data_IF_312343637403
#
_entry.id   IF_312343637403
#
_cell.length_a   1.000
_cell.length_b   1.000
_cell.length_c   1.000
_cell.angle_alpha   90.00
_cell.angle_beta   90.00
_cell.angle_gamma   90.00
#
_symmetry.space_group_name_H-M   'P 1'
#
loop_
_entity.id
_entity.type
_entity.pdbx_description
1 polymer ?
#
# COMPACT_ATOMS: atom_id res chain seq x y z
N UNK A 1 -9.09 11.29 -3.29
CA UNK A 1 -7.91 11.06 -2.32
C UNK A 1 -8.13 11.64 -0.82
N UNK A 2 -9.23 11.80 -0.52
CA UNK A 2 -9.09 11.61 0.86
C UNK A 2 -8.54 10.63 2.13
N UNK A 3 -8.50 9.44 1.62
CA UNK A 3 -7.75 8.37 2.12
C UNK A 3 -6.08 8.64 2.23
N UNK A 4 -5.58 8.94 1.22
CA UNK A 4 -4.36 9.21 0.92
C UNK A 4 -3.35 10.03 2.10
N UNK A 5 -4.71 11.31 2.00
CA UNK A 5 -4.31 12.56 2.75
C UNK A 5 -4.22 12.04 4.24
N UNK A 6 -5.18 10.56 4.58
CA UNK A 6 -5.10 10.35 6.40
C UNK A 6 -4.04 9.55 6.52
N UNK A 7 -4.18 8.86 5.32
CA UNK A 7 -2.71 7.92 5.31
C UNK A 7 -1.45 8.86 5.62
N UNK A 8 -0.80 10.02 4.96
CA UNK A 8 0.36 10.72 4.91
C UNK A 8 0.51 11.36 6.45
N UNK A 9 -0.71 11.88 6.64
CA UNK A 9 -0.99 12.08 8.57
C UNK A 9 -0.47 11.28 9.39
N UNK A 10 -1.28 10.24 9.45
CA UNK A 10 -0.60 8.88 10.01
C UNK A 10 0.75 8.48 9.95
N UNK A 11 1.61 8.61 8.93
CA UNK A 11 3.05 8.27 8.50
C UNK A 11 3.49 9.35 9.52
N UNK A 12 3.34 10.67 8.90
CA UNK A 12 3.85 11.91 9.93
C UNK A 12 3.78 12.07 11.15
N UNK A 13 3.15 11.21 11.48
CA UNK A 13 2.87 11.39 13.29
C UNK A 13 3.73 10.16 13.38
N UNK A 14 4.25 9.19 13.12
CA UNK A 14 5.59 8.17 13.63
C UNK A 14 6.90 8.65 13.78
N UNK A 15 7.46 8.57 14.46
CA UNK A 15 9.07 8.06 14.75
C UNK A 15 9.53 7.92 13.08
N UNK A 16 10.79 8.51 12.62
CA UNK A 16 11.65 8.54 11.67
C UNK A 16 11.90 7.20 10.91
N UNK A 17 12.39 5.93 11.99
CA UNK A 17 12.43 4.66 11.57
C UNK A 17 11.69 3.67 11.27
N UNK A 18 10.96 4.39 12.17
CA UNK A 18 9.13 3.44 11.94
C UNK A 18 8.38 3.91 10.80
N UNK A 19 8.63 5.35 10.21
CA UNK A 19 7.73 5.83 9.19
C UNK A 19 8.52 4.99 8.10
N UNK A 20 9.70 4.54 7.70
CA UNK A 20 10.60 4.18 6.73
C UNK A 20 10.16 2.21 6.45
N UNK A 21 9.69 1.60 7.66
CA UNK A 21 9.52 0.25 7.52
C UNK A 21 7.77 0.53 7.24
N UNK A 22 6.77 1.35 7.97
CA UNK A 22 5.64 1.30 7.71
C UNK A 22 5.46 1.71 6.19
N UNK A 23 6.37 2.20 5.43
CA UNK A 23 6.54 2.64 3.95
C UNK A 23 6.19 1.51 2.93
N UNK A 24 7.72 1.05 3.70
CA UNK A 24 7.91 -0.69 2.62
C UNK A 24 7.13 -1.23 2.85
N UNK A 25 6.54 -1.64 4.10
CA UNK A 25 5.24 -2.76 4.20
C UNK A 25 4.67 -2.31 3.41
N UNK A 26 3.92 -1.29 3.09
CA UNK A 26 2.40 -0.74 2.65
C UNK A 26 3.20 -0.99 0.92
N UNK A 27 4.01 -0.86 0.74
CA UNK A 27 4.25 -0.65 -0.71
C UNK A 27 4.12 -1.84 -1.22
N UNK A 28 5.07 -2.81 -0.43
CA UNK A 28 5.14 -4.48 -0.94
C UNK A 28 3.38 -4.57 -0.85
N UNK A 29 2.64 -4.53 -0.11
CA UNK A 29 1.03 -5.22 0.01
C UNK A 29 0.58 -4.74 -1.25
N UNK A 30 0.60 -2.97 -1.58
CA UNK A 30 0.16 -2.73 -2.69
C UNK A 30 0.68 -3.19 -3.96
N UNK A 31 1.74 -3.71 -4.19
CA UNK A 31 2.49 -3.74 -5.47
C UNK A 31 2.38 -5.74 -5.38
N UNK A 32 1.71 -6.19 -4.31
CA UNK A 32 1.15 -7.82 -4.40
C UNK A 32 -0.20 -7.90 -4.62
N UNK A 33 -0.69 -6.69 -4.17
CA UNK A 33 -2.03 -6.83 -4.63
C UNK A 33 -2.43 -6.38 -5.72
N UNK A 34 -1.63 -5.26 -6.75
CA UNK A 34 -1.78 -5.07 -8.18
C UNK A 34 -1.16 -6.20 -9.03
N UNK A 35 -0.33 -6.75 -8.37
CA UNK A 35 0.34 -8.46 -9.30
C UNK A 35 -0.78 -9.47 -9.36
N UNK A 36 -1.58 -9.70 -7.98
CA UNK A 36 -2.77 -9.97 -8.06
C UNK A 36 -3.73 -10.18 -9.12
N UNK A 37 -4.08 -9.18 -8.87
CA UNK A 37 -5.12 -8.10 -10.18
C UNK A 37 -4.44 -7.92 -11.50
N UNK A 38 -3.48 -8.43 -11.43
CA UNK A 38 -3.02 -8.12 -12.98
C UNK A 38 -2.24 -9.52 -13.45
N UNK A 39 -2.28 -10.31 -12.38
CA UNK A 39 -2.25 -12.22 -12.66
C UNK A 39 -3.56 -12.23 -13.47
N UNK A 40 -3.91 -12.82 -14.71
CA UNK A 40 -4.98 -13.44 -15.64
C UNK A 40 -6.16 -13.76 -14.87
N UNK A 41 -6.89 -12.76 -14.76
CA UNK A 41 -8.59 -13.76 -14.41
C UNK A 41 -9.04 -14.24 -15.46
N UNK A 42 -9.19 -15.31 -15.58
CA UNK A 42 -9.59 -16.00 -16.74
C UNK A 42 -10.91 -16.13 -16.36
N UNK A 43 -12.07 -15.74 -16.44
CA UNK A 43 -13.39 -15.45 -16.58
C UNK A 43 -13.75 -16.75 -17.06
N UNK A 44 -14.03 -18.20 -16.15
CA UNK A 44 -14.81 -18.95 -16.87
C UNK A 44 -16.18 -19.15 -16.91
N UNK A 45 -16.20 -18.94 -18.33
CA UNK A 45 -17.70 -19.24 -18.47
C UNK A 45 -17.91 -20.59 -19.50
#
# INVERSE_FOLDING_TARGET
MRCLKAFGERIAARDPDRQTAEVHIRVALMNRFSALGTAEIVRVT
#
